data_IF_513154845990
#
_entry.id   IF_513154845990
#
_cell.length_a   1.000
_cell.length_b   1.000
_cell.length_c   1.000
_cell.angle_alpha   90.00
_cell.angle_beta   90.00
_cell.angle_gamma   90.00
#
_symmetry.space_group_name_H-M   'P 1'
#
loop_
_entity.id
_entity.type
_entity.pdbx_description
1 polymer ?
#
# COMPACT_ATOMS: atom_id res chain seq x y z
N UNK A 1 33.49 2.44 24.35
CA UNK A 1 32.36 1.48 23.95
C UNK A 1 31.55 1.09 24.33
N UNK A 2 31.89 -0.01 25.61
CA UNK A 2 30.79 -0.50 26.29
C UNK A 2 29.55 0.09 27.42
N UNK A 3 30.41 0.97 28.01
CA UNK A 3 29.99 1.94 28.92
C UNK A 3 28.53 2.74 28.89
N UNK A 4 28.39 3.49 27.70
CA UNK A 4 27.41 4.37 27.28
C UNK A 4 26.09 3.19 27.28
N UNK A 5 26.13 2.42 26.10
CA UNK A 5 25.17 1.60 26.26
C UNK A 5 24.90 1.04 27.61
N UNK A 6 25.67 0.33 29.08
CA UNK A 6 25.15 -0.08 29.83
C UNK A 6 24.63 1.22 30.54
N UNK A 7 24.93 2.56 30.67
CA UNK A 7 24.35 3.16 31.88
C UNK A 7 22.82 3.76 30.81
N UNK A 8 22.66 3.61 29.61
CA UNK A 8 21.27 3.72 29.11
C UNK A 8 20.67 2.99 29.82
N UNK A 9 20.98 1.25 29.91
CA UNK A 9 20.26 0.35 29.68
C UNK A 9 19.83 0.36 31.58
N UNK A 10 20.68 0.93 32.50
CA UNK A 10 20.76 0.98 33.84
C UNK A 10 19.52 1.94 34.42
N UNK A 11 20.02 3.24 33.44
CA UNK A 11 18.57 4.25 33.27
C UNK A 11 17.19 3.18 33.22
N UNK A 12 16.72 2.86 32.62
CA UNK A 12 15.63 2.22 31.96
C UNK A 12 14.96 1.12 33.39
N UNK A 13 15.76 0.26 33.69
CA UNK A 13 15.74 -0.59 34.39
C UNK A 13 15.22 0.08 35.93
N UNK A 14 15.89 1.21 36.19
CA UNK A 14 15.60 1.50 37.60
C UNK A 14 14.64 2.27 37.70
N UNK A 15 13.68 2.91 36.61
CA UNK A 15 12.38 3.83 36.33
C UNK A 15 11.20 2.57 36.51
N UNK A 16 11.39 1.60 36.28
CA UNK A 16 9.97 0.30 36.16
C UNK A 16 9.50 -0.01 37.32
N UNK A 17 10.39 0.17 38.63
CA UNK A 17 9.52 -0.01 39.96
C UNK A 17 8.97 0.52 40.98
N UNK A 18 8.52 2.01 40.43
CA UNK A 18 7.88 2.97 40.79
C UNK A 18 6.64 3.47 40.21
N UNK A 19 5.29 3.13 40.41
CA UNK A 19 4.05 3.10 40.29
C UNK A 19 3.40 4.04 39.09
N UNK A 20 2.44 3.35 38.81
CA UNK A 20 1.31 3.44 37.16
C UNK A 20 1.33 4.45 37.27
N UNK A 21 0.95 5.12 35.32
CA UNK A 21 0.48 6.23 35.06
C UNK A 21 1.39 7.63 34.90
N UNK A 22 2.45 7.56 34.34
CA UNK A 22 2.84 8.70 33.95
C UNK A 22 3.08 8.48 32.27
N UNK A 23 2.10 9.11 31.17
CA UNK A 23 2.52 9.21 30.12
C UNK A 23 4.03 9.88 30.08
N UNK A 24 5.29 9.46 29.58
CA UNK A 24 6.22 10.22 28.77
C UNK A 24 5.25 10.91 27.87
N UNK A 25 6.35 12.07 27.78
CA UNK A 25 5.69 12.96 26.95
C UNK A 25 6.40 12.46 25.45
N UNK A 26 5.77 12.28 24.51
CA UNK A 26 6.15 12.40 23.07
C UNK A 26 7.01 13.70 23.16
N UNK A 27 8.67 13.37 22.92
CA UNK A 27 9.11 14.68 22.27
C UNK A 27 9.09 14.76 21.37
N UNK A 28 7.79 15.32 20.65
CA UNK A 28 7.56 16.06 19.20
C UNK A 28 8.62 17.01 19.63
N UNK A 29 9.90 17.27 19.45
CA UNK A 29 11.04 18.25 19.06
C UNK A 29 10.20 18.29 17.44
N UNK A 30 9.29 19.79 16.88
CA UNK A 30 8.76 20.26 16.08
C UNK A 30 9.94 21.22 15.23
N UNK A 31 11.26 20.22 15.24
CA UNK A 31 12.12 21.18 14.56
C UNK A 31 11.61 21.40 13.00
N UNK A 32 11.83 22.56 12.97
CA UNK A 32 11.03 23.15 11.35
C UNK A 32 12.58 22.96 10.41
N UNK A 33 12.51 21.63 10.24
CA UNK A 33 13.64 21.51 8.98
C UNK A 33 13.75 22.36 8.21
N UNK A 34 14.95 23.11 7.80
CA UNK A 34 14.99 24.27 6.40
C UNK A 34 15.53 23.12 5.47
N UNK A 35 14.21 23.15 4.58
CA UNK A 35 14.17 22.17 3.41
C UNK A 35 15.22 23.05 2.49
N UNK A 36 16.47 22.66 2.05
CA UNK A 36 16.78 23.23 0.98
C UNK A 36 16.06 22.46 -0.12
N UNK A 37 15.37 23.66 -1.09
CA UNK A 37 14.61 23.37 -1.41
C UNK A 37 14.59 21.96 -2.80
N UNK A 38 14.74 20.73 -2.88
CA UNK A 38 15.26 19.63 -3.76
C UNK A 38 15.21 18.36 -2.74
N UNK A 39 14.91 18.13 -1.49
CA UNK A 39 14.38 17.21 -0.69
C UNK A 39 13.27 16.90 -0.37
N UNK A 40 13.12 15.09 -0.32
CA UNK A 40 11.69 14.72 -0.11
C UNK A 40 11.47 14.02 1.02
N UNK A 41 10.72 14.28 1.74
CA UNK A 41 9.87 13.20 2.95
C UNK A 41 10.00 12.07 3.24
N UNK A 42 11.16 11.21 2.32
CA UNK A 42 10.56 9.88 2.02
C UNK A 42 10.77 9.22 3.34
N UNK A 43 10.49 7.48 3.29
CA UNK A 43 10.53 6.78 4.77
C UNK A 43 11.64 6.51 4.49
N UNK A 44 12.11 6.29 3.59
CA UNK A 44 13.60 5.50 3.84
C UNK A 44 14.56 6.36 2.92
N UNK A 45 15.75 6.90 3.45
CA UNK A 45 16.68 7.75 3.59
C UNK A 45 17.42 7.19 2.55
N UNK A 46 17.80 6.30 2.31
CA UNK A 46 18.33 5.24 1.30
C UNK A 46 17.41 5.04 -0.19
N UNK A 47 16.83 5.18 -0.05
CA UNK A 47 15.70 4.85 -1.02
C UNK A 47 16.37 4.94 -2.60
N UNK A 48 16.67 4.34 -3.66
CA UNK A 48 16.92 4.80 -4.83
C UNK A 48 16.77 5.91 -5.43
N UNK A 49 17.95 6.22 -6.44
CA UNK A 49 17.35 7.57 -6.95
C UNK A 49 16.10 7.84 -7.79
N UNK A 50 15.80 6.57 -8.18
CA UNK A 50 14.40 6.06 -9.03
C UNK A 50 12.95 5.89 -8.19
N UNK A 51 13.37 5.75 -6.97
CA UNK A 51 12.76 5.89 -6.05
C UNK A 51 12.14 6.93 -5.60
N UNK A 52 13.23 7.92 -5.57
CA UNK A 52 12.63 9.09 -5.11
C UNK A 52 12.24 9.96 -6.04
N UNK A 53 12.98 9.53 -7.16
CA UNK A 53 12.07 10.28 -8.80
C UNK A 53 10.69 9.68 -8.39
N UNK A 54 10.11 8.66 -8.53
CA UNK A 54 8.41 8.27 -8.26
C UNK A 54 8.01 8.91 -7.14
N UNK A 55 8.63 8.91 -6.10
CA UNK A 55 7.95 9.76 -4.83
C UNK A 55 7.35 11.08 -5.00
N UNK A 56 8.32 11.65 -5.70
CA UNK A 56 8.45 13.08 -6.23
C UNK A 56 7.60 13.66 -7.15
N UNK A 57 7.29 12.94 -7.96
CA UNK A 57 6.53 12.38 -9.14
C UNK A 57 5.00 12.64 -8.68
N UNK A 58 5.02 11.46 -7.87
CA UNK A 58 3.42 11.11 -7.37
C UNK A 58 3.00 12.22 -6.62
N UNK A 59 3.92 12.88 -5.63
CA UNK A 59 3.54 13.67 -4.40
C UNK A 59 3.19 15.12 -5.04
N UNK A 60 4.09 15.27 -6.03
CA UNK A 60 3.30 16.08 -6.68
C UNK A 60 2.51 16.32 -7.62
N UNK A 61 1.51 15.21 -8.06
CA UNK A 61 0.21 15.26 -8.96
C UNK A 61 -0.62 16.45 -8.83
N UNK A 62 -0.92 17.13 -9.80
CA UNK A 62 -1.58 17.71 -9.89
C UNK A 62 -3.05 17.86 -10.82
N UNK A 63 -3.67 19.14 -10.84
CA UNK A 63 -5.21 18.94 -12.43
C UNK A 63 -4.46 18.11 -13.35
N UNK A 64 -4.74 16.99 -13.57
CA UNK A 64 -4.59 16.01 -15.19
C UNK A 64 -3.52 15.69 -15.12
N UNK A 65 -2.99 15.02 -13.59
CA UNK A 65 -1.88 13.55 -13.46
C UNK A 65 -2.30 12.89 -13.26
N UNK A 66 -3.77 12.83 -12.82
CA UNK A 66 -4.85 11.58 -12.31
C UNK A 66 -4.20 10.31 -13.16
N UNK A 67 -3.61 9.19 -12.46
CA UNK A 67 -3.21 7.66 -13.27
C UNK A 67 -4.18 6.83 -12.88
N UNK A 68 -5.22 5.93 -14.04
CA UNK A 68 -5.02 4.92 -13.56
C UNK A 68 -4.79 3.44 -13.44
N UNK A 69 -4.83 2.52 -12.47
CA UNK A 69 -4.69 1.40 -11.93
C UNK A 69 -5.47 0.15 -12.16
N UNK A 70 -4.92 -0.72 -12.30
CA UNK A 70 -5.66 -2.36 -12.33
C UNK A 70 -5.01 -3.20 -11.75
N UNK A 71 -5.73 -4.10 -10.81
CA UNK A 71 -4.71 -5.20 -10.06
C UNK A 71 -4.85 -6.24 -11.29
N UNK A 72 -3.31 -7.15 -11.54
CA UNK A 72 -3.75 -8.16 -12.34
C UNK A 72 -4.02 -7.64 -14.10
N UNK A 73 -3.67 -6.37 -14.19
CA UNK A 73 -3.80 -5.56 -15.44
C UNK A 73 -3.91 -6.36 -16.69
N UNK A 74 -2.71 -7.64 -16.86
CA UNK A 74 -2.74 -8.37 -18.01
C UNK A 74 -2.33 -10.02 -17.57
N UNK A 75 -2.92 -10.32 -16.39
CA UNK A 75 -2.81 -11.93 -16.09
C UNK A 75 -3.82 -12.46 -15.83
N UNK A 76 -4.96 -10.98 -15.41
CA UNK A 76 -6.38 -11.58 -14.85
C UNK A 76 -7.54 -10.78 -15.69
N UNK A 77 -8.41 -12.21 -16.05
CA UNK A 77 -9.84 -11.06 -17.29
C UNK A 77 -10.65 -11.88 -17.14
N UNK A 78 -11.67 -11.11 -17.55
CA UNK A 78 -12.75 -11.60 -17.69
C UNK A 78 -12.86 -12.46 -18.99
N UNK A 79 -12.36 -12.20 -20.24
CA UNK A 79 -12.47 -12.88 -21.33
C UNK A 79 -11.13 -13.56 -21.53
N UNK A 80 -11.40 -14.57 -21.59
CA UNK A 80 -10.51 -16.05 -21.83
C UNK A 80 -9.21 -15.85 -22.98
N UNK A 81 -9.99 -14.59 -23.74
CA UNK A 81 -9.01 -14.14 -25.21
C UNK A 81 -8.33 -13.50 -25.18
N UNK A 82 -8.35 -12.51 -24.06
CA UNK A 82 -7.83 -11.27 -23.61
C UNK A 82 -6.30 -11.79 -23.11
N UNK A 83 -4.87 -11.76 -23.94
CA UNK A 83 -3.72 -11.93 -23.38
C UNK A 83 -3.20 -10.56 -23.32
N UNK A 84 -3.60 -9.71 -23.30
CA UNK A 84 -3.39 -8.29 -22.88
C UNK A 84 -4.19 -7.61 -21.64
N UNK A 85 -5.22 -8.36 -21.22
CA UNK A 85 -5.44 -7.99 -20.25
C UNK A 85 -6.76 -6.62 -21.21
N UNK A 86 -7.93 -6.74 -20.34
CA UNK A 86 -9.11 -6.19 -20.58
C UNK A 86 -9.31 -4.74 -21.01
N UNK A 87 -8.74 -4.15 -19.95
CA UNK A 87 -8.46 -2.65 -20.36
C UNK A 87 -7.32 -2.28 -22.04
N UNK A 88 -6.70 -3.22 -22.09
CA UNK A 88 -5.82 -3.55 -23.48
C UNK A 88 -6.54 -3.57 -24.30
N UNK A 89 -7.20 -5.16 -24.59
CA UNK A 89 -7.96 -5.10 -25.77
C UNK A 89 -9.46 -4.29 -25.81
N UNK A 90 -9.29 -3.38 -24.90
CA UNK A 90 -10.48 -2.76 -25.23
C UNK A 90 -10.31 -1.66 -25.77
N UNK A 91 -9.65 -0.54 -24.98
CA UNK A 91 -8.92 0.73 -25.47
C UNK A 91 -7.92 0.69 -26.23
N UNK A 92 -6.62 -0.43 -26.20
CA UNK A 92 -5.43 -0.32 -27.39
C UNK A 92 -4.51 0.40 -26.14
N UNK A 93 -4.46 0.74 -24.57
CA UNK A 93 -3.79 1.15 -23.83
C UNK A 93 -3.66 0.55 -22.72
N UNK A 94 -2.58 0.07 -21.64
CA UNK A 94 -2.62 -0.29 -20.84
C UNK A 94 -2.55 0.50 -19.42
N UNK A 95 -3.23 0.30 -18.16
CA UNK A 95 -3.62 1.04 -17.19
C UNK A 95 -2.02 1.64 -17.15
N UNK A 96 -1.82 3.05 -16.28
CA UNK A 96 -0.99 3.73 -15.68
C UNK A 96 -0.15 3.02 -14.58
N UNK A 97 -1.00 2.67 -13.53
CA UNK A 97 -0.69 1.62 -12.73
C UNK A 97 -0.88 0.03 -12.70
N UNK A 98 -0.06 -0.71 -12.43
CA UNK A 98 0.01 -2.02 -12.48
C UNK A 98 -0.02 -2.78 -11.21
N UNK A 99 -1.04 -3.71 -10.45
CA UNK A 99 -0.69 -3.79 -9.42
C UNK A 99 -0.98 -5.43 -9.13
N UNK A 100 0.19 -6.53 -8.41
CA UNK A 100 0.00 -7.97 -7.78
C UNK A 100 -0.41 -7.64 -6.48
N UNK A 101 -1.36 -9.14 -6.34
CA UNK A 101 -1.38 -9.31 -4.52
C UNK A 101 0.04 -10.53 -4.35
N UNK A 102 1.06 -9.53 -3.60
CA UNK A 102 2.20 -10.66 -3.39
C UNK A 102 2.03 -11.85 -2.63
N UNK A 103 1.16 -11.60 -1.61
CA UNK A 103 0.59 -12.77 -0.62
C UNK A 103 0.71 -13.73 -1.66
N UNK A 104 -0.86 -13.19 -2.43
CA UNK A 104 -1.23 -14.62 -3.19
C UNK A 104 -0.67 -15.61 -4.23
N UNK A 105 0.39 -14.36 -5.08
CA UNK A 105 1.25 -14.67 -5.97
C UNK A 105 2.78 -15.77 -5.59
N UNK A 106 2.83 -15.07 -4.22
CA UNK A 106 4.28 -15.69 -3.85
C UNK A 106 3.84 -17.50 -3.35
N UNK A 107 2.69 -17.57 -2.82
CA UNK A 107 2.34 -18.69 -2.68
C UNK A 107 1.72 -19.36 -4.12
N UNK A 108 1.61 -18.71 -5.07
CA UNK A 108 1.29 -19.19 -6.44
C UNK A 108 -0.55 -20.31 -6.54
N UNK A 109 -0.91 -18.96 -5.50
CA UNK A 109 -2.36 -19.41 -5.55
C UNK A 109 -3.16 -18.34 -6.71
N UNK A 110 -2.70 -17.44 -6.96
CA UNK A 110 -3.04 -16.05 -7.69
C UNK A 110 -1.67 -15.74 -8.82
N UNK A 111 -1.54 -16.53 -9.80
CA UNK A 111 -0.36 -16.26 -10.74
C UNK A 111 1.09 -15.93 -10.05
N UNK A 112 1.86 -15.20 -9.98
CA UNK A 112 2.82 -15.01 -11.47
C UNK A 112 3.03 -17.04 -11.68
N UNK A 113 4.08 -17.49 -10.75
CA UNK A 113 4.61 -18.42 -11.48
C UNK A 113 3.75 -20.01 -11.27
N UNK A 114 2.16 -19.72 -10.76
CA UNK A 114 1.77 -20.82 -10.52
C UNK A 114 1.98 -22.32 -9.73
N UNK A 115 3.26 -21.93 -9.16
CA UNK A 115 3.45 -23.37 -8.45
C UNK A 115 3.84 -22.67 -6.87
N UNK A 116 4.35 -23.79 -6.27
CA UNK A 116 4.64 -23.90 -4.96
C UNK A 116 5.94 -23.41 -4.46
N UNK A 117 6.76 -23.36 -5.37
CA UNK A 117 8.11 -22.67 -4.79
C UNK A 117 8.20 -21.19 -4.75
N UNK A 118 8.03 -20.48 -3.48
CA UNK A 118 8.52 -19.29 -3.45
C UNK A 118 9.37 -18.61 -4.54
N UNK A 119 10.53 -18.94 -4.64
CA UNK A 119 11.93 -18.72 -5.23
C UNK A 119 11.31 -18.27 -6.85
N UNK A 120 10.58 -19.33 -6.96
CA UNK A 120 10.25 -19.26 -8.44
C UNK A 120 9.02 -18.33 -8.87
N UNK A 121 8.11 -18.27 -7.74
CA UNK A 121 7.75 -17.34 -7.99
C UNK A 121 7.43 -15.82 -7.97
N UNK A 122 8.51 -15.30 -6.52
CA UNK A 122 9.39 -14.43 -6.76
C UNK A 122 9.85 -13.61 -7.87
N UNK A 123 10.47 -14.42 -8.49
CA UNK A 123 11.32 -14.22 -10.02
C UNK A 123 10.18 -14.36 -11.24
N UNK A 124 9.24 -14.81 -10.74
CA UNK A 124 8.24 -14.63 -12.04
C UNK A 124 7.47 -13.14 -11.52
N UNK A 125 6.76 -12.62 -10.79
CA UNK A 125 6.55 -11.41 -10.47
C UNK A 125 7.29 -10.55 -10.84
N UNK A 126 9.12 -10.45 -9.76
CA UNK A 126 9.67 -9.51 -10.83
C UNK A 126 9.87 -9.01 -12.38
N UNK A 127 9.76 -10.70 -12.98
CA UNK A 127 9.48 -10.44 -14.35
C UNK A 127 8.20 -10.19 -15.07
N UNK A 128 6.88 -9.66 -14.06
CA UNK A 128 5.78 -9.10 -14.37
C UNK A 128 6.20 -7.73 -14.08
N UNK A 129 6.66 -7.19 -13.04
CA UNK A 129 7.00 -5.66 -12.60
C UNK A 129 7.52 -5.22 -13.76
N UNK A 130 8.53 -6.03 -14.28
CA UNK A 130 9.45 -5.60 -15.48
C UNK A 130 8.98 -5.52 -16.28
N UNK A 131 8.50 -5.78 -17.10
CA UNK A 131 7.20 -5.89 -18.11
C UNK A 131 6.33 -4.74 -18.15
N UNK A 132 5.74 -4.62 -16.79
CA UNK A 132 4.79 -3.24 -16.73
C UNK A 132 5.89 -2.16 -16.51
N UNK A 133 6.97 -2.15 -16.28
CA UNK A 133 7.92 -1.06 -16.00
C UNK A 133 8.09 -0.73 -17.49
N UNK A 134 8.36 -1.74 -18.36
CA UNK A 134 8.65 -1.62 -20.25
C UNK A 134 7.51 -0.62 -21.24
N UNK A 135 6.56 -1.36 -20.22
CA UNK A 135 4.90 -0.61 -21.07
C UNK A 135 4.66 0.41 -20.37
N UNK A 136 5.27 1.42 -19.46
CA UNK A 136 5.23 2.69 -18.88
C UNK A 136 4.36 2.74 -17.47
N UNK A 137 3.98 1.52 -17.06
CA UNK A 137 3.47 1.74 -16.17
C UNK A 137 3.70 1.55 -14.73
N UNK A 138 3.78 2.37 -13.48
CA UNK A 138 4.29 2.17 -12.32
C UNK A 138 3.47 1.07 -11.67
N UNK A 139 4.15 0.38 -10.63
CA UNK A 139 3.76 -0.79 -9.95
C UNK A 139 3.61 -0.39 -9.09
N UNK A 140 2.42 -1.49 -8.09
CA UNK A 140 2.08 -1.69 -6.89
C UNK A 140 1.78 -2.83 -6.27
N UNK A 141 2.53 -3.23 -4.99
CA UNK A 141 2.13 -4.82 -4.66
C UNK A 141 1.27 -4.42 -3.14
N UNK A 142 0.03 -5.13 -3.68
CA UNK A 142 -0.70 -5.44 -1.91
C UNK A 142 -0.01 -6.84 -1.44
N UNK A 143 -0.74 -7.27 -0.08
CA UNK A 143 -0.60 -8.54 0.15
C UNK A 143 -1.81 -9.48 1.64
N UNK A 144 -2.12 -10.34 0.68
CA UNK A 144 -3.21 -11.15 1.49
C UNK A 144 -2.35 -12.35 1.67
N UNK A 145 -1.87 -11.78 2.87
CA UNK A 145 -1.04 -13.26 3.86
C UNK A 145 -2.15 -14.47 4.25
N UNK A 146 -1.49 -15.71 4.58
CA UNK A 146 -2.52 -16.53 5.36
C UNK A 146 -2.12 -15.80 6.72
N UNK A 147 -3.00 -16.43 7.51
CA UNK A 147 -2.89 -16.14 9.28
C UNK A 147 -1.15 -17.35 9.70
N UNK A 148 -0.27 -16.26 9.61
CA UNK A 148 0.64 -17.20 9.90
C UNK A 148 0.82 -18.29 11.23
N UNK A 149 0.20 -17.84 11.98
CA UNK A 149 -0.80 -18.76 13.25
C UNK A 149 -1.48 -19.89 13.06
N UNK A 150 -1.80 -20.10 12.06
CA UNK A 150 -2.84 -21.14 11.63
C UNK A 150 -2.24 -22.07 10.31
N UNK A 151 -2.14 -20.79 9.29
CA UNK A 151 -1.64 -21.53 8.36
C UNK A 151 -2.50 -21.60 7.19
N UNK A 152 -4.01 -21.01 8.09
CA UNK A 152 -5.72 -20.99 7.50
C UNK A 152 -5.12 -19.69 6.12
N UNK A 153 -6.27 -18.98 5.69
CA UNK A 153 -5.77 -18.11 4.70
C UNK A 153 -6.46 -16.82 5.32
N UNK A 154 -6.24 -15.44 4.69
CA UNK A 154 -6.13 -14.16 5.15
C UNK A 154 -7.30 -14.28 5.93
N UNK A 155 -8.72 -14.61 5.73
CA UNK A 155 -9.85 -14.65 6.30
C UNK A 155 -10.01 -15.52 7.74
N UNK A 156 -8.87 -16.02 7.72
CA UNK A 156 -9.02 -17.05 9.22
C UNK A 156 -8.56 -15.76 10.57
N UNK A 157 -9.40 -15.36 11.39
CA UNK A 157 -9.27 -13.85 11.95
C UNK A 157 -8.61 -14.08 13.61
N UNK A 158 -8.34 -15.55 13.67
CA UNK A 158 -7.09 -16.03 14.45
C UNK A 158 -6.70 -14.68 15.01
N UNK A 159 -6.56 -14.21 16.34
CA UNK A 159 -5.58 -13.20 16.72
C UNK A 159 -3.78 -13.56 16.49
N UNK A 160 -3.26 -13.01 16.17
CA UNK A 160 -1.82 -13.59 15.50
C UNK A 160 -0.89 -12.34 15.78
N UNK A 161 -1.10 -10.96 15.52
CA UNK A 161 0.06 -10.13 15.19
C UNK A 161 0.81 -9.98 15.95
N UNK A 162 1.00 -9.84 17.34
CA UNK A 162 1.64 -9.81 18.27
C UNK A 162 3.27 -11.16 18.12
N UNK A 163 2.46 -12.03 18.00
CA UNK A 163 3.20 -12.88 17.53
C UNK A 163 4.08 -13.57 16.57
N UNK A 164 4.15 -12.11 15.41
CA UNK A 164 5.10 -11.74 14.31
C UNK A 164 5.89 -10.95 14.51
N UNK A 165 5.98 -9.93 15.68
CA UNK A 165 7.17 -9.41 15.99
C UNK A 165 8.33 -10.19 16.23
N UNK A 166 9.46 -9.64 16.60
CA UNK A 166 10.74 -10.14 16.93
C UNK A 166 10.47 -10.86 18.34
N UNK A 167 10.71 -11.64 18.27
CA UNK A 167 10.62 -12.64 19.55
C UNK A 167 9.73 -13.84 19.45
N UNK A 168 8.31 -13.28 19.31
CA UNK A 168 7.15 -13.79 18.88
C UNK A 168 6.98 -15.10 18.24
N UNK A 169 6.05 -16.34 18.38
CA UNK A 169 6.35 -17.43 18.15
C UNK A 169 6.26 -17.60 16.79
N UNK A 170 5.89 -17.07 15.96
CA UNK A 170 5.83 -17.16 14.79
C UNK A 170 6.36 -16.16 13.79
N UNK A 171 7.29 -15.23 14.47
CA UNK A 171 8.18 -14.62 13.72
C UNK A 171 9.05 -14.60 12.85
N UNK A 172 9.78 -16.28 12.95
CA UNK A 172 10.26 -16.56 11.72
C UNK A 172 9.74 -17.74 10.43
N UNK A 173 8.01 -17.39 10.89
CA UNK A 173 7.51 -18.01 9.92
C UNK A 173 7.25 -16.75 8.88
N UNK A 174 6.58 -15.77 9.10
CA UNK A 174 6.33 -14.26 8.93
C UNK A 174 7.35 -13.64 7.94
N UNK A 175 9.04 -13.63 8.84
CA UNK A 175 9.93 -13.08 7.97
C UNK A 175 10.23 -14.12 6.70
N UNK A 176 9.71 -15.02 6.38
CA UNK A 176 9.75 -15.66 5.54
C UNK A 176 8.76 -15.40 3.78
N UNK A 177 7.78 -14.59 4.65
CA UNK A 177 7.30 -13.81 3.66
C UNK A 177 7.59 -13.04 2.86
N UNK A 178 8.36 -11.95 4.19
CA UNK A 178 8.78 -10.82 4.00
C UNK A 178 10.19 -11.07 3.25
N UNK A 179 11.13 -12.25 3.28
CA UNK A 179 12.21 -12.72 2.61
C UNK A 179 11.77 -12.67 0.98
N UNK A 180 10.83 -12.73 0.81
CA UNK A 180 10.25 -13.59 -0.69
C UNK A 180 9.71 -12.53 -1.53
N UNK A 181 9.14 -11.40 -0.90
CA UNK A 181 8.73 -9.66 -1.31
C UNK A 181 10.34 -8.85 -1.40
N UNK A 182 10.98 -9.27 -0.15
CA UNK A 182 12.20 -8.35 -0.96
C UNK A 182 13.37 -9.46 -1.76
N UNK A 183 12.89 -10.71 -2.19
CA UNK A 183 13.61 -11.06 -3.05
C UNK A 183 13.08 -10.64 -4.26
N UNK A 184 11.69 -10.27 -4.11
CA UNK A 184 11.15 -9.76 -5.95
C UNK A 184 11.69 -8.55 -6.01
N UNK A 185 11.45 -8.01 -4.80
CA UNK A 185 11.80 -6.48 -5.52
C UNK A 185 13.48 -6.46 -5.47
N UNK A 186 14.70 -7.09 -5.05
CA UNK A 186 15.69 -6.80 -5.64
C UNK A 186 15.71 -7.74 -6.54
N UNK A 187 14.89 -8.43 -7.37
CA UNK A 187 15.21 -8.84 -8.20
C UNK A 187 14.16 -8.26 -9.79
N UNK A 188 13.18 -7.00 -9.40
CA UNK A 188 12.54 -6.47 -10.30
C UNK A 188 13.90 -5.28 -10.90
N UNK A 189 14.06 -5.27 -12.12
CA UNK A 189 15.26 -4.55 -12.77
C UNK A 189 15.04 -4.57 -13.84
N UNK A 190 15.38 -3.03 -14.78
CA UNK A 190 15.42 -3.06 -16.21
C UNK A 190 16.80 -3.55 -16.66
N UNK A 191 17.03 -3.95 -17.69
CA UNK A 191 18.20 -3.97 -18.55
C UNK A 191 19.72 -3.64 -18.44
N UNK A 192 19.24 -2.25 -18.19
CA UNK A 192 20.67 -2.00 -17.09
C UNK A 192 21.09 -1.90 -15.69
N UNK A 193 20.16 -2.67 -15.25
CA UNK A 193 20.58 -3.24 -14.10
C UNK A 193 20.01 -2.07 -12.76
N UNK A 194 18.91 -1.19 -13.18
CA UNK A 194 18.56 -0.43 -12.20
C UNK A 194 17.10 -0.97 -11.76
N UNK A 195 17.53 -1.23 -10.50
CA UNK A 195 16.10 -1.22 -9.58
C UNK A 195 14.81 -0.37 -9.91
N UNK A 196 13.48 -1.29 -10.45
CA UNK A 196 12.42 -0.73 -10.81
C UNK A 196 11.82 -0.43 -9.37
N UNK A 197 11.30 0.91 -9.05
CA UNK A 197 10.52 1.36 -7.92
C UNK A 197 9.06 0.92 -7.62
N UNK A 198 8.79 0.34 -6.14
CA UNK A 198 7.40 -0.61 -6.38
C UNK A 198 6.92 0.38 -4.92
N UNK A 199 5.59 0.16 -5.17
CA UNK A 199 4.94 0.78 -4.08
C UNK A 199 3.92 -0.33 -3.19
N UNK A 200 4.51 -0.49 -2.22
CA UNK A 200 4.04 -1.79 -1.43
C UNK A 200 3.16 -1.52 -0.61
N UNK A 201 2.24 -2.12 -0.36
CA UNK A 201 1.01 -1.58 0.17
C UNK A 201 0.48 -2.96 1.26
N UNK A 202 1.11 -3.22 2.08
CA UNK A 202 0.72 -4.19 3.85
C UNK A 202 -0.01 -4.08 4.22
N UNK A 203 -1.24 -4.78 4.84
CA UNK A 203 -1.70 -4.73 5.78
C UNK A 203 -2.97 -3.73 5.61
N UNK A 204 -3.42 -3.48 4.81
CA UNK A 204 -4.57 -2.83 3.65
C UNK A 204 -5.88 -2.87 4.69
N UNK A 205 -6.91 -2.14 4.49
CA UNK A 205 -8.05 -2.09 4.94
C UNK A 205 -8.26 -2.60 6.27
N UNK A 206 -7.28 -2.73 7.41
CA UNK A 206 -7.05 -2.43 8.60
C UNK A 206 -7.80 -2.32 9.44
N UNK A 207 -9.01 -1.35 9.18
CA UNK A 207 -10.41 -0.61 10.03
C UNK A 207 -11.38 -1.83 9.85
N UNK A 208 -11.18 -2.89 9.14
CA UNK A 208 -12.08 -3.76 8.87
C UNK A 208 -11.74 -5.21 9.45
N UNK A 209 -13.01 -6.04 9.71
CA UNK A 209 -13.00 -7.34 10.41
C UNK A 209 -12.78 -8.52 9.95
N UNK A 210 -12.43 -8.61 8.38
CA UNK A 210 -12.25 -9.28 7.71
C UNK A 210 -10.94 -10.28 7.24
N UNK A 211 -9.71 -9.16 8.03
CA UNK A 211 -8.82 -10.08 7.87
C UNK A 211 -8.04 -10.00 9.42
N UNK A 212 -7.19 -11.17 9.32
CA UNK A 212 -6.46 -11.69 10.78
C UNK A 212 -5.36 -9.61 11.31
N UNK A 213 -5.04 -8.79 10.62
CA UNK A 213 -4.49 -8.18 11.01
C UNK A 213 -5.67 -6.65 10.90
N UNK A 214 -6.89 -6.86 11.02
CA UNK A 214 -7.80 -6.14 11.06
C UNK A 214 -8.22 -6.07 12.42
N UNK A 215 -9.00 -4.57 12.38
CA UNK A 215 -9.74 -4.20 13.87
C UNK A 215 -10.58 -5.30 14.40
N UNK A 216 -10.57 -5.26 15.70
CA UNK A 216 -10.64 -6.92 16.48
C UNK A 216 -10.15 -7.91 16.71
N UNK A 217 -8.93 -7.72 15.78
CA UNK A 217 -8.08 -9.03 15.99
C UNK A 217 -6.91 -8.63 16.27
N UNK A 218 -6.56 -7.14 15.57
CA UNK A 218 -5.39 -6.54 15.89
C UNK A 218 -5.65 -5.16 16.71
N UNK A 219 -4.71 -4.73 17.84
CA UNK A 219 -5.30 -3.48 18.57
C UNK A 219 -4.53 -2.33 17.48
N UNK A 220 -4.95 -1.61 17.47
CA UNK A 220 -4.18 -0.24 17.13
C UNK A 220 -2.69 -0.07 17.44
N UNK A 221 -2.43 -0.33 18.21
CA UNK A 221 -0.78 -0.34 18.82
C UNK A 221 0.15 -1.90 18.04
N UNK A 222 -0.73 -3.04 17.86
CA UNK A 222 0.10 -3.96 17.44
C UNK A 222 -0.21 -3.70 15.90
N UNK A 223 -1.16 -3.60 15.49
CA UNK A 223 -1.34 -3.58 13.93
C UNK A 223 0.03 -2.23 14.04
N UNK A 224 0.10 -0.83 14.60
CA UNK A 224 1.43 -0.27 14.02
C UNK A 224 2.88 -0.97 13.77
N UNK A 225 3.07 -1.18 15.48
CA UNK A 225 4.22 -1.75 15.39
C UNK A 225 4.19 -3.10 14.38
N UNK A 226 3.40 -4.15 14.44
CA UNK A 226 3.36 -4.96 13.18
C UNK A 226 3.99 -4.16 11.55
N UNK A 227 3.09 -3.40 11.19
CA UNK A 227 3.47 -2.46 9.93
C UNK A 227 4.77 -2.20 9.47
N UNK A 228 5.50 -1.62 10.88
CA UNK A 228 6.91 -0.50 11.38
C UNK A 228 7.78 -2.08 11.24
N UNK A 229 7.22 -2.75 11.59
CA UNK A 229 8.43 -4.18 11.65
C UNK A 229 8.85 -4.18 10.42
N UNK A 230 7.41 -4.19 9.35
CA UNK A 230 7.58 -4.70 8.21
C UNK A 230 8.61 -3.96 7.35
N UNK A 231 8.10 -2.73 7.31
CA UNK A 231 8.89 -1.71 6.69
C UNK A 231 10.39 -1.72 7.04
N UNK A 232 11.19 -1.89 8.72
CA UNK A 232 11.72 -1.86 9.48
C UNK A 232 12.62 -3.43 8.60
N UNK A 233 11.87 -3.96 8.72
CA UNK A 233 12.79 -5.68 8.12
C UNK A 233 12.99 -5.68 6.71
N UNK A 234 12.10 -5.11 5.79
CA UNK A 234 12.37 -5.15 4.09
C UNK A 234 13.54 -3.82 4.19
N UNK A 235 13.62 -2.60 4.57
CA UNK A 235 14.18 -1.52 4.50
C UNK A 235 16.06 -1.94 5.08
N UNK A 236 15.72 -2.13 6.86
CA UNK A 236 16.77 -1.90 7.24
C UNK A 236 17.41 -3.32 7.74
N UNK A 237 16.90 -4.74 7.27
CA UNK A 237 17.38 -5.59 7.86
C UNK A 237 17.46 -6.44 6.30
N UNK A 238 17.18 -6.49 5.41
CA UNK A 238 16.61 -6.57 4.13
C UNK A 238 17.84 -6.24 2.38
N UNK A 239 18.21 -4.38 2.89
CA UNK A 239 18.91 -3.69 2.41
C UNK A 239 17.84 -3.14 0.91
N UNK A 240 16.29 -3.44 1.20
CA UNK A 240 15.40 -2.91 -0.02
C UNK A 240 15.28 -1.98 0.01
N UNK A 241 15.55 -0.64 -1.12
CA UNK A 241 15.53 0.85 -1.36
C UNK A 241 14.47 1.17 -2.20
N UNK A 242 13.91 0.04 -3.08
CA UNK A 242 13.46 0.20 -4.24
C UNK A 242 11.74 0.50 -4.02
N UNK A 243 11.60 0.28 -2.34
CA UNK A 243 10.04 0.54 -2.03
C UNK A 243 9.25 2.07 -1.10
N UNK A 244 8.20 2.22 -1.76
CA UNK A 244 7.64 3.21 -1.23
C UNK A 244 5.88 2.48 -0.69
N UNK A 245 6.34 2.72 0.71
CA UNK A 245 5.33 2.13 1.41
C UNK A 245 3.60 2.49 1.56
N UNK A 246 2.71 2.00 1.55
CA UNK A 246 1.41 2.91 1.30
C UNK A 246 0.81 2.48 2.38
N UNK A 247 -0.22 3.33 3.33
CA UNK A 247 -0.89 3.26 4.33
C UNK A 247 -2.25 3.28 3.82
N UNK A 248 -3.14 2.13 3.98
CA UNK A 248 -4.81 2.63 3.26
C UNK A 248 -5.65 1.36 3.87
N UNK A 249 -6.40 2.24 5.10
CA UNK A 249 -7.65 1.40 5.60
C UNK A 249 -8.74 1.74 4.75
N UNK A 250 -9.42 0.47 4.66
CA UNK A 250 -10.92 1.04 3.83
C UNK A 250 -11.48 1.60 4.48
N UNK A 251 -13.48 1.94 4.02
CA UNK A 251 -14.62 2.50 4.54
C UNK A 251 -14.65 3.36 4.30
N UNK A 252 -15.70 3.86 5.14
CA UNK A 252 -16.43 5.25 5.15
C UNK A 252 -15.79 6.32 6.66
N UNK A 253 -15.06 7.55 6.11
CA UNK A 253 -14.21 7.90 7.39
C UNK A 253 -15.15 9.55 7.33
N UNK A 254 -16.51 9.68 6.92
CA UNK A 254 -17.19 10.64 6.52
C UNK A 254 -16.32 11.92 7.16
N UNK A 255 -14.97 12.23 6.40
CA UNK A 255 -14.09 13.51 6.52
C UNK A 255 -13.58 13.20 8.22
N UNK A 256 -13.36 12.32 8.98
CA UNK A 256 -13.11 12.28 10.02
C UNK A 256 -11.82 11.28 10.56
N UNK A 257 -10.48 12.78 10.15
CA UNK A 257 -9.33 12.43 10.16
C UNK A 257 -8.78 11.74 10.97
N UNK A 258 -9.61 11.31 12.68
CA UNK A 258 -8.95 10.62 13.77
C UNK A 258 -8.92 9.59 13.61
N UNK A 259 -10.36 9.09 13.02
CA UNK A 259 -10.33 7.82 12.72
C UNK A 259 -9.72 7.53 11.80
N UNK A 260 -9.56 7.89 10.53
CA UNK A 260 -8.12 7.50 9.49
C UNK A 260 -7.14 7.51 10.09
N UNK A 261 -6.51 8.54 11.03
CA UNK A 261 -5.23 7.84 11.60
C UNK A 261 -5.37 7.30 12.92
N UNK A 262 -6.27 6.43 13.62
CA UNK A 262 -6.79 5.81 14.74
C UNK A 262 -5.37 4.65 14.71
N UNK A 263 -4.88 4.48 13.33
CA UNK A 263 -3.72 3.68 13.01
C UNK A 263 -2.75 3.73 12.84
N UNK A 264 -2.49 4.99 11.86
CA UNK A 264 -1.38 5.77 11.40
C UNK A 264 -0.36 5.15 11.97
N UNK A 265 0.53 4.37 11.17
CA UNK A 265 1.91 3.83 11.91
C UNK A 265 3.25 5.08 12.05
N UNK A 266 2.82 6.25 11.11
CA UNK A 266 3.77 7.70 11.71
C UNK A 266 4.64 7.46 10.29
N UNK A 267 5.20 9.12 9.74
CA UNK A 267 5.43 9.47 8.25
C UNK A 267 7.03 8.77 8.20
N UNK A 268 8.06 8.29 9.18
CA UNK A 268 8.94 7.32 9.40
C UNK A 268 8.75 6.31 8.52
N UNK A 269 7.47 5.19 8.14
CA UNK A 269 7.47 3.87 7.99
C UNK A 269 6.55 4.22 6.92
N UNK A 270 5.67 5.40 6.36
CA UNK A 270 4.93 5.83 5.48
C UNK A 270 5.00 6.64 4.35
N UNK A 271 5.11 6.82 3.07
CA UNK A 271 5.18 7.19 2.13
C UNK A 271 3.96 8.06 1.01
N UNK A 272 2.52 7.05 0.92
CA UNK A 272 1.38 7.09 0.65
C UNK A 272 0.40 7.16 1.52
N UNK A 273 -1.05 7.48 1.38
CA UNK A 273 -1.59 7.73 2.68
C UNK A 273 -3.00 7.50 1.59
N UNK A 274 -3.59 6.36 1.41
CA UNK A 274 -3.86 5.97 0.57
C UNK A 274 -5.82 5.71 1.16
N UNK A 275 -6.70 4.95 0.35
CA UNK A 275 -7.76 4.93 1.10
C UNK A 275 -8.39 4.04 -0.13
N UNK A 276 -9.25 3.14 0.53
CA UNK A 276 -9.93 2.03 -0.34
C UNK A 276 -11.59 1.67 0.04
N UNK A 277 -12.04 1.87 -0.88
CA UNK A 277 -14.16 2.18 -1.03
C UNK A 277 -14.57 1.68 -2.07
N UNK A 278 -15.46 0.93 -2.00
CA UNK A 278 -16.49 0.26 -3.09
C UNK A 278 -17.95 0.59 -2.81
N UNK A 279 -18.07 0.88 -4.00
CA UNK A 279 -19.83 0.85 -4.36
C UNK A 279 -20.46 0.04 -4.11
N UNK A 280 -21.34 -0.55 -3.09
CA UNK A 280 -21.68 -1.41 -2.36
C UNK A 280 -23.48 -1.71 -2.39
N UNK A 281 -23.68 -0.06 -2.64
CA UNK A 281 -25.64 0.47 -2.61
C UNK A 281 -25.93 0.02 -3.61
N UNK A 282 -26.76 -1.60 -3.90
CA UNK A 282 -27.57 -2.34 -4.63
C UNK A 282 -28.63 -1.86 -5.20
N UNK A 283 -29.19 -1.14 -3.83
CA UNK A 283 -30.83 0.02 -3.89
C UNK A 283 -30.23 1.29 -4.85
N UNK A 284 -29.14 1.80 -5.02
CA UNK A 284 -29.15 3.09 -5.43
C UNK A 284 -29.20 2.91 -7.44
N UNK A 285 -29.59 4.12 -7.87
CA UNK A 285 -29.60 3.96 -9.11
C UNK A 285 -28.44 4.44 -10.29
N UNK A 286 -27.38 4.91 -9.48
CA UNK A 286 -26.19 5.50 -10.09
C UNK A 286 -25.07 5.39 -8.38
N UNK A 287 -23.54 6.33 -9.33
CA UNK A 287 -22.68 6.03 -8.26
C UNK A 287 -22.78 7.44 -7.18
N UNK A 288 -23.26 8.36 -7.90
CA UNK A 288 -23.19 10.01 -7.29
C UNK A 288 -23.50 9.91 -6.22
N UNK A 289 -24.08 9.28 -4.98
CA UNK A 289 -23.36 9.27 -3.51
C UNK A 289 -22.48 8.82 -2.96
N UNK A 290 -22.12 7.52 -3.45
CA UNK A 290 -20.49 6.62 -2.96
C UNK A 290 -19.68 8.48 -3.23
N UNK A 291 -19.45 8.74 -5.34
CA UNK A 291 -18.75 9.47 -5.69
C UNK A 291 -18.49 10.26 -4.81
N UNK A 292 -19.74 11.38 -3.90
CA UNK A 292 -19.47 12.15 -3.27
C UNK A 292 -19.14 12.05 -2.09
N UNK A 293 -18.94 10.36 -1.09
CA UNK A 293 -18.37 10.22 0.21
C UNK A 293 -17.05 9.60 -0.39
N UNK A 294 -16.62 9.42 -1.27
CA UNK A 294 -15.24 9.04 -1.74
C UNK A 294 -14.59 10.70 -1.86
N UNK A 295 -15.14 11.58 -2.57
CA UNK A 295 -14.22 12.86 -2.55
C UNK A 295 -14.43 13.33 -0.94
N UNK A 296 -15.26 13.07 -0.01
CA UNK A 296 -15.10 13.99 1.10
C UNK A 296 -14.00 13.24 1.95
N UNK A 297 -14.02 12.04 1.90
CA UNK A 297 -13.02 11.07 2.68
C UNK A 297 -11.70 11.63 1.88
N UNK A 298 -11.13 11.54 0.56
CA UNK A 298 -10.11 12.13 -0.29
C UNK A 298 -9.37 13.02 0.08
N UNK A 299 -10.71 13.72 0.08
CA UNK A 299 -10.01 15.70 0.92
C UNK A 299 -9.35 15.53 2.01
N UNK A 300 -9.71 14.47 2.38
CA UNK A 300 -9.34 14.51 4.12
C UNK A 300 -8.05 13.76 4.19
N UNK A 301 -8.38 12.61 3.75
CA UNK A 301 -6.59 12.34 3.57
C UNK A 301 -5.61 12.77 2.19
N UNK A 302 -6.37 13.79 1.55
CA UNK A 302 -5.75 14.51 0.55
C UNK A 302 -4.63 16.08 1.57
N UNK A 303 -5.81 16.45 2.62
CA UNK A 303 -5.28 17.22 3.45
C UNK A 303 -3.85 16.71 4.44
N UNK A 304 -4.37 15.26 5.21
CA UNK A 304 -3.35 14.54 5.71
C UNK A 304 -2.19 14.39 5.46
N UNK A 305 -2.06 14.03 4.10
CA UNK A 305 -0.96 13.66 2.86
C UNK A 305 -0.12 14.94 2.59
N UNK A 306 -0.62 15.90 2.58
CA UNK A 306 -0.13 17.18 1.92
C UNK A 306 0.65 18.06 3.46
N UNK A 307 -0.14 17.83 4.78
CA UNK A 307 0.64 18.23 6.20
C UNK A 307 1.60 17.78 6.04
N UNK A 308 1.80 16.49 5.99
CA UNK A 308 2.99 15.41 6.05
C UNK A 308 4.02 15.13 4.94
N UNK A 309 3.68 16.02 4.05
CA UNK A 309 4.42 15.76 2.78
C UNK A 309 4.46 14.09 2.39
N UNK A 310 3.52 13.88 2.18
CA UNK A 310 3.34 12.16 1.48
C UNK A 310 2.26 12.25 0.02
N UNK A 311 2.25 11.63 -0.40
CA UNK A 311 1.33 10.88 -1.55
C UNK A 311 0.58 10.45 -1.41
N UNK A 312 -1.20 10.95 -1.63
CA UNK A 312 -2.27 10.46 -1.59
C UNK A 312 -3.39 9.94 -2.91
N UNK A 313 -3.84 8.41 -2.29
CA UNK A 313 -4.05 7.85 -3.98
C UNK A 313 -5.18 7.07 -3.07
N UNK A 314 -6.30 7.25 -4.25
CA UNK A 314 -7.77 6.01 -4.43
C UNK A 314 -7.20 4.85 -4.13
N UNK A 315 -6.61 3.96 -3.22
CA UNK A 315 -5.73 2.76 -3.43
C UNK A 315 -6.49 1.85 -3.72
N UNK A 316 -7.82 1.52 -3.75
CA UNK A 316 -8.77 0.55 -4.34
C UNK A 316 -10.28 1.27 -4.31
N UNK A 317 -10.38 0.41 -5.48
CA UNK A 317 -11.88 1.25 -5.40
C UNK A 317 -12.55 0.42 -6.35
N UNK A 318 -14.09 0.02 -6.63
CA UNK A 318 -14.98 -0.49 -7.58
C UNK A 318 -16.53 -0.88 -7.52
N UNK A 319 -17.05 -1.12 -7.99
CA UNK A 319 -18.59 -1.36 -7.72
C UNK A 319 -18.43 -2.97 -7.57
N UNK A 320 -19.25 -2.83 -6.58
CA UNK A 320 -19.37 -4.43 -5.80
C UNK A 320 -20.97 -5.10 -5.64
N UNK A 321 -20.63 -6.39 -5.26
CA UNK A 321 -22.55 -6.95 -4.98
C UNK A 321 -23.14 -6.99 -6.48
N UNK A 322 -24.20 -6.50 -6.67
CA UNK A 322 -24.76 -6.89 -7.85
C UNK A 322 -24.49 -5.15 -9.15
N UNK A 323 -23.73 -4.37 -8.27
CA UNK A 323 -23.11 -3.31 -9.10
C UNK A 323 -22.54 -3.72 -9.89
N UNK A 324 -21.56 -4.88 -9.66
CA UNK A 324 -20.88 -4.76 -10.75
C UNK A 324 -20.63 -4.94 -12.31
N UNK A 325 -19.78 -4.74 -13.27
CA UNK A 325 -19.78 -4.79 -14.28
C UNK A 325 -20.54 -5.78 -14.94
N UNK A 326 -21.43 -5.57 -15.85
CA UNK A 326 -21.97 -7.05 -16.60
C UNK A 326 -22.22 -6.96 -18.07
N UNK A 327 -22.50 -8.07 -18.71
CA UNK A 327 -22.96 -8.05 -20.73
C UNK A 327 -23.61 -6.16 -20.80
N UNK A 328 -23.43 -5.49 -21.83
CA UNK A 328 -24.57 -4.72 -22.33
C UNK A 328 -26.13 -4.91 -22.81
N UNK A 329 -26.25 -6.22 -22.30
CA UNK A 329 -27.93 -6.71 -22.64
C UNK A 329 -28.34 -6.50 -22.03
N UNK A 330 -27.80 -6.16 -20.51
CA UNK A 330 -28.55 -5.86 -19.22
C UNK A 330 -29.23 -4.79 -18.49
N UNK A 331 -28.89 -3.38 -19.09
CA UNK A 331 -29.61 -2.46 -19.41
C UNK A 331 -28.94 -1.58 -17.55
N UNK A 332 -27.63 -1.36 -17.48
CA UNK A 332 -26.92 -1.36 -16.67
C UNK A 332 -27.15 0.40 -16.30
N UNK A 333 -27.79 1.32 -15.68
CA UNK A 333 -28.24 2.58 -16.12
C UNK A 333 -26.98 3.72 -15.27
N UNK A 334 -25.91 3.23 -14.63
CA UNK A 334 -24.76 3.58 -14.10
C UNK A 334 -23.59 3.47 -15.26
N UNK A 335 -23.98 4.08 -16.24
CA UNK A 335 -22.98 3.91 -17.60
C UNK A 335 -21.86 4.90 -17.54
N UNK A 336 -21.51 5.61 -16.58
CA UNK A 336 -20.51 7.27 -16.61
C UNK A 336 -19.30 7.20 -15.01
N UNK A 337 -19.63 5.45 -14.42
CA UNK A 337 -18.87 5.41 -13.11
C UNK A 337 -17.59 6.05 -13.12
N UNK A 338 -16.78 5.56 -14.42
CA UNK A 338 -15.27 5.99 -14.67
C UNK A 338 -14.94 7.50 -14.62
N UNK A 339 -15.85 8.03 -15.78
CA UNK A 339 -15.56 9.77 -16.19
C UNK A 339 -15.65 10.36 -15.03
N UNK A 340 -17.28 10.03 -14.32
CA UNK A 340 -17.82 10.55 -13.32
C UNK A 340 -16.63 10.72 -11.92
N UNK A 341 -16.08 9.45 -11.57
CA UNK A 341 -15.14 9.04 -10.45
C UNK A 341 -14.19 10.19 -10.89
N UNK A 342 -13.52 10.19 -12.27
CA UNK A 342 -12.60 10.79 -12.50
C UNK A 342 -12.50 12.41 -12.21
N UNK A 343 -13.70 12.86 -13.21
CA UNK A 343 -14.27 14.34 -12.72
C UNK A 343 -13.98 14.76 -11.53
N UNK A 344 -14.61 14.31 -10.97
CA UNK A 344 -14.82 14.40 -9.35
C UNK A 344 -13.88 14.74 -8.86
N UNK A 345 -12.89 13.63 -8.93
CA UNK A 345 -11.12 13.17 -8.16
C UNK A 345 -10.44 14.52 -8.60
N UNK A 346 -10.06 15.09 -10.10
CA UNK A 346 -9.82 15.78 -11.03
C UNK A 346 -10.10 17.47 -10.20
N UNK A 347 -11.32 17.89 -10.03
CA UNK A 347 -12.13 18.89 -9.63
C UNK A 347 -11.48 19.16 -8.06
N UNK A 348 -11.84 18.32 -7.37
CA UNK A 348 -12.14 18.82 -5.70
C UNK A 348 -10.77 17.76 -5.33
N UNK A 349 -9.66 17.15 -5.49
CA UNK A 349 -8.90 16.31 -5.16
C UNK A 349 -8.06 16.28 -6.08
N UNK A 350 -7.44 17.52 -6.81
CA UNK A 350 -6.34 17.54 -7.77
C UNK A 350 -5.02 16.26 -7.59
N UNK A 351 -4.71 16.43 -6.25
CA UNK A 351 -3.48 16.09 -5.77
C UNK A 351 -3.40 14.44 -5.74
N UNK A 352 -4.45 13.60 -6.34
CA UNK A 352 -4.52 12.02 -6.09
C UNK A 352 -3.90 11.52 -7.39
N UNK A 353 -2.75 11.14 -6.99
CA UNK A 353 -1.65 10.57 -7.89
C UNK A 353 -2.16 9.16 -8.54
N UNK A 354 -2.63 8.50 -7.74
CA UNK A 354 -3.75 7.77 -8.98
C UNK A 354 -4.87 7.32 -8.16
N UNK A 355 -5.81 6.41 -9.03
CA UNK A 355 -6.97 5.61 -8.50
C UNK A 355 -7.07 4.31 -9.13
N UNK A 356 -7.33 3.10 -8.28
CA UNK A 356 -6.91 2.40 -8.81
C UNK A 356 -8.06 0.61 -8.63
N UNK A 357 -8.74 0.03 -9.37
CA UNK A 357 -9.71 -0.89 -9.28
C UNK A 357 -8.93 -2.50 -9.24
N UNK A 358 -10.03 -3.42 -8.19
CA UNK A 358 -9.29 -4.64 -8.46
C UNK A 358 -9.07 -5.20 -9.51
N UNK A 359 -8.76 -6.60 -9.55
CA UNK A 359 -8.44 -7.54 -10.50
C UNK A 359 -10.05 -7.85 -11.24
N UNK A 360 -9.69 -8.49 -12.33
CA UNK A 360 -11.27 -8.87 -12.90
C UNK A 360 -10.74 -10.63 -13.16
N UNK A 361 -11.95 -11.07 -12.36
CA UNK A 361 -11.85 -12.57 -13.05
C UNK A 361 -13.20 -12.82 -13.64
N UNK A 362 -12.92 -13.71 -14.55
CA UNK A 362 -13.67 -14.51 -15.43
C UNK A 362 -14.14 -15.60 -15.24
N UNK A 363 -14.21 -16.12 -14.10
CA UNK A 363 -14.62 -17.53 -13.57
C UNK A 363 -16.27 -17.53 -13.20
N UNK A 364 -17.12 -18.62 -13.74
CA UNK A 364 -18.32 -18.89 -14.05
C UNK A 364 -19.01 -19.02 -12.26
N UNK A 365 -20.21 -17.95 -12.16
CA UNK A 365 -21.03 -18.05 -10.98
C UNK A 365 -20.18 -16.51 -9.69
N UNK A 366 -19.80 -17.45 -8.45
CA UNK A 366 -19.45 -16.48 -7.69
C UNK A 366 -17.90 -15.89 -7.96
N UNK A 367 -17.82 -17.11 -8.93
CA UNK A 367 -16.27 -16.61 -9.19
C UNK A 367 -16.25 -15.64 -10.19
N UNK A 368 -17.30 -15.01 -10.67
CA UNK A 368 -17.37 -13.62 -11.47
C UNK A 368 -17.23 -12.77 -10.92
N UNK A 369 -16.04 -11.88 -11.25
CA UNK A 369 -15.90 -10.50 -10.81
C UNK A 369 -15.13 -9.24 -11.70
N UNK A 370 -16.13 -8.26 -11.84
CA UNK A 370 -15.79 -7.12 -12.85
C UNK A 370 -15.77 -6.12 -12.04
N UNK A 371 -14.58 -5.59 -11.76
CA UNK A 371 -14.20 -3.77 -11.30
C UNK A 371 -13.63 -3.47 -12.37
N UNK A 372 -13.34 -4.09 -13.64
CA UNK A 372 -12.98 -3.01 -14.69
C UNK A 372 -14.21 -3.23 -15.73
N UNK A 373 -14.46 -2.49 -16.41
CA UNK A 373 -15.04 -2.61 -17.73
C UNK A 373 -14.06 -3.58 -18.59
N UNK A 374 -14.85 -4.39 -19.56
CA UNK A 374 -14.26 -5.12 -20.80
C UNK A 374 -14.88 -4.73 -21.96
N UNK A 375 -14.52 -5.57 -22.89
CA UNK A 375 -14.94 -5.55 -24.21
C UNK A 375 -16.24 -5.94 -24.48
N UNK A 376 -17.30 -5.48 -24.69
CA UNK A 376 -18.70 -6.17 -24.55
C UNK A 376 -19.65 -5.87 -23.88
N UNK A 377 -18.99 -5.27 -22.45
CA UNK A 377 -19.67 -4.55 -21.20
C UNK A 377 -20.52 -3.10 -21.24
N UNK A 378 -21.15 -3.44 -20.20
CA UNK A 378 -21.89 -2.00 -20.19
C UNK A 378 -21.20 -0.66 -19.83
N UNK A 379 -20.29 -1.24 -19.32
CA UNK A 379 -19.17 0.54 -19.21
C UNK A 379 -18.07 0.53 -19.88
N UNK A 380 -17.96 -0.16 -21.20
CA UNK A 380 -16.81 -0.27 -22.36
C UNK A 380 -16.94 0.98 -23.11
N UNK A 381 -18.11 2.02 -23.09
CA UNK A 381 -18.50 3.18 -23.94
C UNK A 381 -17.82 4.30 -23.14
N UNK A 382 -17.91 4.25 -22.12
CA UNK A 382 -17.47 5.21 -20.43
C UNK A 382 -16.11 5.11 -20.51
N UNK A 383 -15.95 3.88 -20.63
CA UNK A 383 -14.16 3.64 -20.04
C UNK A 383 -13.20 4.42 -21.15
N UNK A 384 -13.93 3.62 -22.58
CA UNK A 384 -12.80 4.36 -23.37
C UNK A 384 -12.94 5.93 -23.86
N UNK A 385 -13.95 6.72 -23.30
CA UNK A 385 -13.53 8.21 -23.47
C UNK A 385 -13.48 8.51 -22.22
N UNK A 386 -13.40 7.90 -20.70
CA UNK A 386 -12.53 8.35 -19.74
C UNK A 386 -11.00 8.02 -20.17
N UNK A 387 -10.72 7.02 -20.69
CA UNK A 387 -9.08 6.77 -21.28
C UNK A 387 -8.46 6.83 -21.94
N UNK A 388 -9.33 8.37 -22.99
CA UNK A 388 -9.51 9.05 -23.53
C UNK A 388 -9.13 10.92 -23.35
N UNK A 389 -10.09 10.68 -22.21
CA UNK A 389 -9.58 12.23 -21.82
C UNK A 389 -8.99 12.56 -20.78
N UNK A 390 -7.87 12.11 -20.53
CA UNK A 390 -6.64 12.49 -20.17
C UNK A 390 -5.33 11.46 -20.24
N UNK A 391 -3.99 12.01 -20.85
CA UNK A 391 -3.38 11.62 -21.01
C UNK A 391 -2.21 10.74 -20.45
N UNK A 392 -2.68 11.24 -18.83
CA UNK A 392 -1.63 10.49 -17.60
C UNK A 392 -2.61 9.06 -17.45
N UNK A 393 -4.11 9.10 -17.63
CA UNK A 393 -4.45 8.09 -16.69
C UNK A 393 -3.49 6.56 -17.53
N UNK A 394 -3.36 6.55 -18.54
CA UNK A 394 -2.77 5.56 -19.16
C UNK A 394 -1.47 5.22 -19.03
N UNK A 395 -0.65 4.36 -19.29
CA UNK A 395 0.66 3.78 -18.85
C UNK A 395 1.40 4.71 -20.39
N UNK A 396 2.45 5.06 -19.95
CA UNK A 396 3.66 6.28 -20.37
C UNK A 396 4.89 6.22 -20.31
N UNK A 397 5.56 6.33 -21.11
CA UNK A 397 7.27 6.28 -20.64
C UNK A 397 7.19 7.76 -19.61
N UNK A 398 6.41 8.55 -19.42
CA UNK A 398 6.61 9.85 -18.86
C UNK A 398 6.06 9.06 -16.93
N UNK A 399 5.13 8.38 -17.63
CA UNK A 399 4.96 7.75 -15.92
C UNK A 399 6.70 6.92 -15.25
N UNK A 400 7.44 6.17 -15.71
CA UNK A 400 8.39 5.72 -15.54
C UNK A 400 9.41 6.21 -15.89
N UNK A 401 9.90 7.65 -16.11
CA UNK A 401 10.80 8.62 -16.17
C UNK A 401 11.33 9.01 -14.88
N UNK A 402 12.48 8.37 -14.17
CA UNK A 402 12.78 8.85 -13.18
C UNK A 402 14.18 9.47 -13.04
N UNK A 403 14.35 10.21 -14.34
CA UNK A 403 15.55 10.60 -14.30
C UNK A 403 15.91 11.88 -13.67
N UNK A 404 14.68 12.68 -12.63
CA UNK A 404 15.00 14.00 -12.33
C UNK A 404 15.00 13.09 -10.77
N UNK A 405 15.73 12.76 -10.12
CA UNK A 405 15.55 12.70 -8.52
C UNK A 405 16.46 13.45 -7.38
N UNK A 406 14.80 13.93 -6.98
CA UNK A 406 15.26 14.55 -5.28
C UNK A 406 16.01 13.85 -4.53
N UNK A 407 16.72 15.23 -3.36
CA UNK A 407 17.71 13.99 -2.37
C UNK A 407 16.88 13.47 -1.21
N UNK A 408 16.45 12.59 -0.67
CA UNK A 408 15.89 12.72 0.93
C UNK A 408 16.19 13.47 1.66
N UNK A 409 15.52 14.11 2.42
CA UNK A 409 15.31 14.90 3.67
C UNK A 409 16.12 13.79 4.94
N UNK A 410 17.00 14.64 5.11
CA UNK A 410 17.66 13.73 6.72
C UNK A 410 16.64 14.06 7.60
N UNK A 411 16.26 12.94 8.60
CA UNK A 411 15.06 12.61 9.54
C UNK A 411 16.50 12.73 10.61
N UNK A 412 15.49 13.37 11.37
CA UNK A 412 16.25 13.36 13.24
C UNK A 412 15.80 11.36 13.65
N UNK A 413 17.08 11.97 14.28
CA UNK A 413 17.18 10.26 14.85
C UNK A 413 16.19 10.16 15.57
N UNK A 414 15.66 9.16 15.62
CA UNK A 414 15.00 8.33 16.88
C UNK A 414 14.99 7.29 17.44
N UNK A 415 14.32 7.17 18.63
CA UNK A 415 14.68 5.94 19.06
C UNK A 415 13.39 5.22 19.75
N UNK A 416 13.01 4.01 19.78
CA UNK A 416 11.60 3.67 19.95
C UNK A 416 11.69 2.16 20.92
N UNK A 417 10.65 1.99 21.54
CA UNK A 417 10.93 0.40 22.18
C UNK A 417 10.16 -0.65 21.27
N UNK A 418 10.55 -1.51 20.68
CA UNK A 418 9.61 -2.19 19.61
C UNK A 418 8.83 -3.85 20.23
N UNK A 419 9.54 -3.96 21.12
CA UNK A 419 9.02 -4.96 22.06
C UNK A 419 9.35 -4.53 23.54
N UNK A 420 8.24 -5.45 24.71
CA UNK A 420 6.76 -5.48 24.63
C UNK A 420 6.05 -4.03 23.23
N UNK A 421 5.22 -4.81 23.06
CA UNK A 421 4.37 -3.66 22.08
C UNK A 421 3.16 -2.85 23.01
N UNK A 422 3.31 -1.76 23.09
CA UNK A 422 2.38 -0.75 23.89
C UNK A 422 0.95 -1.80 23.97
N UNK A 423 -0.20 -1.57 25.38
CA UNK A 423 -0.75 -2.54 25.99
C UNK A 423 -0.94 -3.75 25.68
N UNK A 424 0.52 -4.49 25.48
CA UNK A 424 0.53 -5.75 25.65
C UNK A 424 0.76 -6.69 27.60
N UNK A 425 -0.10 -6.96 27.76
CA UNK A 425 0.07 -7.84 29.19
C UNK A 425 1.54 -8.46 29.32
N UNK A 426 2.55 -8.86 30.01
CA UNK A 426 3.51 -9.13 30.22
C UNK A 426 3.66 -9.92 31.77
N UNK A 427 3.48 -11.44 31.31
CA UNK A 427 2.98 -11.95 32.47
C UNK A 427 4.41 -12.95 32.87
N UNK A 428 5.43 -12.57 32.41
CA UNK A 428 6.73 -13.09 32.80
C UNK A 428 7.16 -12.43 33.20
N UNK A 429 8.10 -13.26 34.43
CA UNK A 429 9.44 -12.58 35.30
C UNK A 429 10.30 -11.71 35.25
N UNK A 430 10.57 -12.58 33.25
CA UNK A 430 11.86 -12.00 32.96
C UNK A 430 11.69 -10.61 31.19
N UNK A 431 11.22 -9.61 31.04
CA UNK A 431 10.64 -8.99 30.11
C UNK A 431 12.05 -8.56 29.10
N UNK A 432 12.08 -9.23 28.16
CA UNK A 432 13.04 -8.50 27.06
C UNK A 432 12.41 -7.44 26.54
N UNK A 433 13.12 -6.12 26.59
CA UNK A 433 12.94 -5.06 26.00
C UNK A 433 13.81 -4.86 24.74
N UNK A 434 12.85 -4.61 23.88
CA UNK A 434 13.77 -4.05 22.50
C UNK A 434 13.54 -2.55 22.23
N UNK A 435 14.89 -1.98 22.11
CA UNK A 435 15.11 -0.43 21.55
C UNK A 435 15.05 -0.49 19.83
N UNK A 436 15.31 0.06 19.13
CA UNK A 436 15.10 0.24 17.90
C UNK A 436 15.82 1.93 17.71
N UNK A 437 16.85 1.88 17.35
CA UNK A 437 17.45 3.27 17.12
C UNK A 437 17.28 3.73 15.63
N UNK A 438 16.92 5.06 15.26
CA UNK A 438 17.24 5.22 13.45
C UNK A 438 17.56 6.72 13.21
N UNK A 439 18.64 6.97 12.42
CA UNK A 439 19.01 8.50 12.35
C UNK A 439 20.38 8.71 13.20
N UNK A 440 20.31 7.94 14.21
CA UNK A 440 21.30 8.06 15.37
C UNK A 440 22.97 7.71 14.49
N UNK A 441 23.64 8.92 14.11
CA UNK A 441 25.26 9.15 14.01
C UNK A 441 25.81 8.49 15.03
N UNK A 442 26.73 7.18 15.25
CA UNK A 442 27.48 6.79 16.30
C UNK A 442 28.67 7.76 16.09
N UNK A 443 29.08 9.46 16.98
CA UNK A 443 29.85 9.95 17.48
C UNK A 443 31.14 8.92 18.10
N UNK A 444 31.84 8.04 17.62
CA UNK A 444 33.56 7.80 17.94
C UNK A 444 34.09 8.55 19.14
#
# INVERSE_FOLDING_TARGET
>A
MKTTVTKLLATVAAASTIFGMSTLPAFAAEGKSASNGNSVNISDVNATAETRALFDKLKNSGKGDLRFGQQHATDENISSSASQGDVYEMTGKYPAVFGWDAGLALRGTEKPGSGADKNANAKALAQNITDADSKGAIVTLSAHWRNPGTGKDFNDTTAVASELLPGGKYSGTFNKELDAIAATAQQAKRSDGTLIPIIFRPLHENNGSWFWWGATHASASEYKELYRYIVDYLRDVKDVHNLLYAYSPGGVFNGDSTDYLATYPGDQWVDVLGYDEYDSDDSADDSSAWINTVVKDMKMVSDQASQRGKIVALTEFGRSGDRKFKESSTGDKDTKFFSELAEALAENVPSTAYMMTWANFGGGGDNFQAYTPWKGSDGEADFKAFADSNKNLMASKDNVDYSNAPAAAMQNGSARIVAPVDGNRVTDTKVVVRVKTEGVKYSD
#
